data_IF_257179953685
#
_entry.id   IF_257179953685
#
_cell.length_a   1.000
_cell.length_b   1.000
_cell.length_c   1.000
_cell.angle_alpha   90.00
_cell.angle_beta   90.00
_cell.angle_gamma   90.00
#
_symmetry.space_group_name_H-M   'P 1'
#
loop_
_entity.id
_entity.type
_entity.pdbx_description
1 polymer ?
#
# COMPACT_ATOMS: atom_id res chain seq x y z
N UNK A 1 -16.49 20.20 4.42
CA UNK A 1 -17.08 19.37 3.31
C UNK A 1 -17.15 18.32 3.70
N UNK A 2 -17.80 17.43 3.68
CA UNK A 2 -17.60 15.85 3.61
C UNK A 2 -16.58 15.15 2.92
N UNK A 3 -15.39 14.42 3.59
CA UNK A 3 -14.40 13.68 3.16
C UNK A 3 -14.85 12.16 2.18
N UNK A 4 -14.09 12.38 1.27
CA UNK A 4 -14.09 11.20 0.00
C UNK A 4 -13.88 10.07 0.60
N UNK A 5 -14.91 9.31 0.29
CA UNK A 5 -14.55 7.56 0.49
C UNK A 5 -13.64 6.63 -0.42
N UNK A 6 -12.64 6.46 0.16
CA UNK A 6 -11.80 5.28 -0.86
C UNK A 6 -12.65 3.63 -0.67
N UNK A 7 -12.18 3.28 -2.00
CA UNK A 7 -13.65 2.34 -2.06
C UNK A 7 -12.59 0.82 -2.22
N UNK A 8 -12.76 -0.64 -1.93
CA UNK A 8 -11.82 -1.79 -2.13
C UNK A 8 -12.46 -2.28 -3.79
N UNK A 9 -11.51 -1.92 -4.83
CA UNK A 9 -11.80 -2.61 -6.11
C UNK A 9 -11.87 -3.99 -6.07
N UNK A 10 -12.00 -4.63 -4.99
CA UNK A 10 -12.51 -6.15 -5.03
C UNK A 10 -13.49 -6.35 -4.18
N UNK A 11 -13.81 -5.51 -3.05
CA UNK A 11 -15.01 -6.19 -2.09
C UNK A 11 -15.81 -5.34 -2.10
N UNK A 12 -15.84 -3.78 -2.73
CA UNK A 12 -16.64 -2.87 -1.82
C UNK A 12 -16.82 -2.32 -1.26
N UNK A 13 -15.96 -2.88 -0.01
CA UNK A 13 -15.87 -2.04 1.41
C UNK A 13 -15.21 -0.62 1.31
N UNK A 14 -15.19 0.13 1.87
CA UNK A 14 -15.33 1.76 1.83
C UNK A 14 -15.26 2.22 3.06
N UNK A 15 -13.51 3.09 3.54
CA UNK A 15 -13.71 4.00 4.26
C UNK A 15 -13.27 5.52 4.15
N UNK A 16 -13.31 6.34 5.41
CA UNK A 16 -12.69 7.55 5.11
C UNK A 16 -11.35 7.57 5.16
N UNK A 17 -10.24 8.05 4.19
CA UNK A 17 -9.12 8.09 4.68
C UNK A 17 -8.62 8.27 6.14
N UNK A 18 -9.27 9.25 6.60
CA UNK A 18 -8.81 9.80 8.09
C UNK A 18 -8.96 8.75 8.80
N UNK A 19 -9.73 7.72 8.57
CA UNK A 19 -9.96 6.59 9.14
C UNK A 19 -9.11 5.36 9.20
N UNK A 20 -8.97 5.44 7.83
CA UNK A 20 -7.93 4.21 7.27
C UNK A 20 -6.60 4.70 7.85
N UNK A 21 -6.69 6.16 8.57
CA UNK A 21 -5.12 6.63 8.49
C UNK A 21 -4.10 7.12 7.25
N UNK A 22 -4.73 7.26 6.21
CA UNK A 22 -3.74 7.45 5.08
C UNK A 22 -3.11 8.49 5.16
N UNK A 23 -1.87 8.63 4.70
CA UNK A 23 -0.82 10.03 4.44
C UNK A 23 -1.51 10.68 3.54
N UNK A 24 -1.28 12.11 2.91
CA UNK A 24 -1.20 12.43 1.86
C UNK A 24 -0.97 12.04 0.81
N UNK A 25 0.40 11.08 0.60
CA UNK A 25 1.14 10.42 -0.42
C UNK A 25 -0.09 9.22 -1.00
N UNK A 26 -0.67 8.70 0.20
CA UNK A 26 -1.64 7.65 0.35
C UNK A 26 -2.57 8.17 -0.39
N UNK A 27 -3.04 9.34 -0.03
CA UNK A 27 -4.81 9.81 -0.85
C UNK A 27 -4.72 10.19 -2.79
N UNK A 28 -3.39 10.87 -2.65
CA UNK A 28 -3.02 10.62 -4.12
C UNK A 28 -3.11 9.43 -4.50
N UNK A 29 -2.05 8.82 -3.84
CA UNK A 29 -1.86 7.28 -4.74
C UNK A 29 -3.02 5.92 -4.82
N UNK A 30 -3.49 6.11 -3.85
CA UNK A 30 -5.30 4.93 -4.09
C UNK A 30 -6.33 5.55 -5.14
N UNK A 31 -6.06 6.60 -5.37
CA UNK A 31 -7.40 7.30 -6.31
C UNK A 31 -6.67 6.82 -7.56
N UNK A 32 -5.03 6.49 -7.98
CA UNK A 32 -5.06 6.02 -9.33
C UNK A 32 -4.57 5.00 -10.17
N UNK A 33 -5.17 3.98 -8.54
CA UNK A 33 -5.17 2.33 -9.36
C UNK A 33 -6.14 1.79 -8.24
N UNK A 34 -6.01 0.52 -8.89
CA UNK A 34 -7.06 -0.41 -7.96
C UNK A 34 -6.42 -0.70 -6.88
N UNK A 35 -7.43 0.23 -5.87
CA UNK A 35 -7.14 -0.05 -4.30
C UNK A 35 -7.63 -1.07 -3.90
N UNK A 36 -7.50 -1.76 -2.99
CA UNK A 36 -7.50 -3.02 -2.25
C UNK A 36 -7.63 -2.67 -0.56
N UNK A 37 -8.40 -3.21 0.07
CA UNK A 37 -8.92 -3.00 1.79
C UNK A 37 -8.04 -4.15 2.14
N UNK A 38 -7.46 -3.81 3.59
CA UNK A 38 -6.60 -5.38 3.89
C UNK A 38 -6.75 -6.26 3.73
N UNK A 39 -8.23 -6.99 4.12
CA UNK A 39 -8.48 -8.29 3.93
C UNK A 39 -8.26 -8.58 2.72
N UNK A 40 -8.24 -7.91 1.28
CA UNK A 40 -8.27 -8.10 -0.04
C UNK A 40 -6.84 -7.97 -0.50
N UNK A 41 -5.64 -7.05 0.00
CA UNK A 41 -4.08 -6.98 -0.21
C UNK A 41 -3.65 -8.54 -1.12
N UNK A 42 -2.96 -8.33 -2.04
CA UNK A 42 -2.48 -9.32 -2.64
C UNK A 42 -0.72 -8.18 -2.71
N UNK A 43 0.19 -9.15 -2.73
CA UNK A 43 1.42 -8.85 -3.65
C UNK A 43 1.64 -8.19 -4.96
N UNK A 44 1.74 -7.13 -4.94
CA UNK A 44 2.13 -6.25 -6.25
C UNK A 44 2.90 -6.86 -7.12
N UNK A 45 4.03 -8.10 -6.86
CA UNK A 45 4.77 -8.55 -7.50
C UNK A 45 4.48 -10.07 -8.41
N UNK A 46 4.09 -11.37 -6.86
CA UNK A 46 3.36 -12.22 -7.36
C UNK A 46 2.11 -12.41 -7.44
N UNK A 47 1.27 -11.20 -7.49
CA UNK A 47 -0.06 -11.94 -7.31
C UNK A 47 -0.82 -12.58 -6.03
N UNK A 48 0.05 -12.65 -5.13
CA UNK A 48 -0.99 -13.97 -3.94
C UNK A 48 -0.99 -12.90 -2.77
N UNK A 49 -2.28 -13.30 -1.43
CA UNK A 49 -2.55 -12.84 -0.67
C UNK A 49 -1.87 -13.95 0.09
N UNK A 50 -1.53 -15.03 0.22
CA UNK A 50 -0.81 -15.95 0.93
C UNK A 50 0.23 -15.48 1.77
N UNK A 51 1.01 -16.03 3.25
CA UNK A 51 1.74 -15.33 3.77
C UNK A 51 1.60 -13.69 4.14
N UNK A 52 0.53 -13.42 4.69
CA UNK A 52 0.10 -12.25 4.94
C UNK A 52 1.11 -11.37 6.10
N UNK A 53 1.70 -12.67 7.07
CA UNK A 53 2.47 -11.93 8.35
C UNK A 53 4.01 -11.56 7.49
N UNK A 54 4.18 -11.89 6.05
CA UNK A 54 5.00 -11.27 5.51
C UNK A 54 4.81 -10.31 4.31
N UNK A 55 3.66 -9.59 4.32
CA UNK A 55 3.04 -8.85 3.58
C UNK A 55 2.75 -7.50 3.95
N UNK A 56 4.31 -6.84 3.43
CA UNK A 56 4.24 -5.17 3.90
C UNK A 56 3.56 -4.42 3.00
N UNK A 57 3.00 -3.67 3.27
CA UNK A 57 2.15 -1.92 2.90
C UNK A 57 3.20 -0.86 2.97
N UNK A 58 2.75 -0.84 1.58
CA UNK A 58 3.63 0.70 1.72
C UNK A 58 3.03 1.97 2.10
N UNK A 59 3.84 3.22 2.76
CA UNK A 59 3.48 3.69 4.11
C UNK A 59 3.01 4.88 2.67
N UNK A 60 3.12 5.03 1.34
CA UNK A 60 2.63 6.32 0.68
C UNK A 60 1.67 5.94 -0.77
N UNK A 61 1.74 4.55 -0.96
CA UNK A 61 0.45 4.31 -1.69
C UNK A 61 -0.29 3.02 -1.18
N UNK A 62 0.01 2.49 0.04
CA UNK A 62 -0.98 1.38 0.55
C UNK A 62 -0.83 -0.22 -0.12
N UNK A 63 0.20 -0.12 -1.30
CA UNK A 63 0.26 -1.62 -2.29
C UNK A 63 1.19 -2.65 -1.28
N UNK A 64 0.66 -3.75 -1.51
CA UNK A 64 0.95 -4.75 -0.93
C UNK A 64 2.39 -5.47 -1.55
N UNK A 65 3.21 -6.00 -0.44
CA UNK A 65 4.90 -6.62 -1.12
C UNK A 65 5.01 -7.53 -0.07
N UNK A 66 5.32 -8.88 -0.51
CA UNK A 66 5.80 -9.92 0.14
C UNK A 66 7.47 -9.76 0.83
N UNK A 67 8.47 -9.51 2.00
CA UNK A 67 8.91 -9.15 1.97
C UNK A 67 10.69 -9.79 1.26
N UNK A 68 9.74 -11.32 1.04
CA UNK A 68 10.87 -11.81 0.14
C UNK A 68 10.36 -11.65 -1.79
N UNK A 69 9.69 -11.06 -2.05
CA UNK A 69 9.00 -10.96 -3.61
C UNK A 69 10.28 -9.60 -4.13
N UNK A 70 10.70 -8.75 -2.92
CA UNK A 70 11.23 -7.84 -3.17
C UNK A 70 13.00 -7.97 -3.54
N UNK A 71 13.42 -6.95 -4.13
CA UNK A 71 14.84 -6.95 -4.72
C UNK A 71 15.45 -6.25 -4.79
N UNK A 72 16.36 -5.98 -3.38
CA UNK A 72 16.83 -7.51 -2.50
C UNK A 72 15.55 -7.88 -1.72
N UNK A 73 15.33 -9.48 -1.30
CA UNK A 73 14.52 -9.35 -0.60
C UNK A 73 14.93 -9.12 0.77
N UNK A 74 13.84 -8.81 1.66
CA UNK A 74 13.68 -8.45 3.20
C UNK A 74 13.64 -9.43 4.34
N UNK A 75 14.02 -9.92 5.08
CA UNK A 75 14.23 -10.90 5.97
C UNK A 75 13.16 -10.87 7.45
N UNK A 76 13.32 -9.33 7.73
CA UNK A 76 12.63 -8.58 8.33
C UNK A 76 12.17 -7.68 8.08
N UNK A 77 10.95 -7.71 8.70
CA UNK A 77 10.00 -5.85 8.45
C UNK A 77 11.00 -4.50 8.92
N UNK A 78 10.84 -3.59 7.90
CA UNK A 78 11.79 -2.63 8.41
C UNK A 78 11.05 -1.90 9.71
N UNK A 79 12.67 -0.96 10.39
CA UNK A 79 12.01 -0.27 11.25
C UNK A 79 11.46 0.97 10.71
N UNK A 80 10.13 1.48 11.14
CA UNK A 80 9.62 2.71 11.16
C UNK A 80 8.88 2.63 9.30
N UNK A 81 9.48 4.06 8.85
CA UNK A 81 7.86 3.55 7.26
C UNK A 81 8.70 3.32 6.45
N UNK A 82 8.23 2.54 5.50
CA UNK A 82 8.59 1.78 4.80
C UNK A 82 7.90 1.68 3.25
N UNK A 83 8.47 2.73 1.90
CA UNK A 83 8.07 3.17 1.15
C UNK A 83 8.75 2.13 -0.63
N UNK A 84 7.48 1.67 -1.11
CA UNK A 84 7.47 0.74 -1.98
C UNK A 84 9.02 1.31 -3.02
N UNK A 85 9.35 0.96 -3.96
CA UNK A 85 10.62 1.34 -5.29
C UNK A 85 9.48 2.48 -5.89
N UNK A 86 8.14 1.78 -6.71
CA UNK A 86 7.27 2.86 -7.36
C UNK A 86 7.59 4.57 -6.68
N UNK A 87 6.98 4.34 -5.39
CA UNK A 87 7.32 5.74 -4.37
C UNK A 87 8.57 6.45 -4.24
N UNK A 88 9.66 5.50 -4.03
CA UNK A 88 10.56 5.90 -3.95
C UNK A 88 11.38 6.91 -5.36
N UNK A 89 10.73 6.14 -6.31
CA UNK A 89 10.71 7.07 -7.20
C UNK A 89 10.07 8.40 -7.29
N UNK A 90 8.73 8.38 -7.31
CA UNK A 90 7.68 9.55 -7.18
C UNK A 90 7.73 10.32 -6.42
N UNK A 91 7.72 9.82 -5.13
CA UNK A 91 8.38 11.05 -3.61
C UNK A 91 9.13 11.66 -3.15
N UNK A 92 10.38 10.58 -3.47
CA UNK A 92 11.45 10.74 -2.45
C UNK A 92 12.96 10.70 -3.16
N UNK A 93 12.74 11.13 -4.32
CA UNK A 93 13.70 11.16 -5.29
C UNK A 93 13.90 12.86 -5.62
N UNK A 94 14.94 13.37 -4.88
CA UNK A 94 15.42 15.04 -5.08
C UNK A 94 15.74 14.91 -6.17
N UNK A 95 15.12 15.75 -7.09
CA UNK A 95 15.03 16.07 -8.32
C UNK A 95 16.57 17.71 -8.71
#
# INVERSE_FOLDING_TARGET
>A
MPEELVSCSDCGRSGHPSCLQFTANMIISVKRYRWQCIECKYCSICGTSDNDDQLLFCDDCDRGYHMYCLSPPLVTPPEGSWSCKLCMEEFHKIK
#
